data_IF_845229935395
#
_entry.id   IF_845229935395
#
_cell.length_a   1.000
_cell.length_b   1.000
_cell.length_c   1.000
_cell.angle_alpha   90.00
_cell.angle_beta   90.00
_cell.angle_gamma   90.00
#
_symmetry.space_group_name_H-M   'P 1'
#
loop_
_entity.id
_entity.type
_entity.pdbx_description
1 polymer ?
#
# COMPACT_ATOMS: atom_id res chain seq x y z
N UNK A 1 -2.93 -5.57 -0.85
CA UNK A 1 -1.55 -5.59 0.20
C UNK A 1 -0.44 -5.43 -0.61
N UNK A 2 0.10 -4.69 0.33
CA UNK A 2 1.73 -4.32 -0.23
C UNK A 2 2.78 -5.62 0.03
N UNK A 3 3.83 -5.91 -0.77
CA UNK A 3 4.40 -6.70 -0.79
C UNK A 3 6.18 -5.86 -1.48
N UNK A 4 7.02 -6.40 -0.86
CA UNK A 4 8.31 -6.52 -1.43
C UNK A 4 8.85 -7.36 -2.17
N UNK A 5 9.54 -6.99 -3.65
CA UNK A 5 9.98 -7.54 -4.61
C UNK A 5 11.17 -7.53 -5.00
N UNK A 6 12.04 -8.08 -5.12
CA UNK A 6 13.54 -7.79 -5.42
C UNK A 6 13.77 -6.17 -5.29
N UNK A 7 13.79 -5.77 -4.28
CA UNK A 7 14.47 -4.63 -3.67
C UNK A 7 13.44 -3.26 -3.66
N UNK A 8 12.03 -3.57 -4.06
CA UNK A 8 11.05 -2.94 -4.43
C UNK A 8 10.04 -3.01 -3.45
N UNK A 9 9.26 -1.88 -3.80
CA UNK A 9 7.76 -2.14 -2.53
C UNK A 9 6.53 -1.73 -3.56
N UNK A 10 5.85 -2.48 -3.98
CA UNK A 10 5.01 -3.00 -4.58
C UNK A 10 3.22 -3.26 -4.24
N UNK A 11 2.21 -2.73 -4.79
CA UNK A 11 0.42 -2.84 -4.36
C UNK A 11 0.60 -4.25 -5.30
N UNK A 12 0.28 -5.35 -4.40
CA UNK A 12 -0.27 -6.27 -5.04
C UNK A 12 -1.75 -6.43 -4.90
N UNK A 13 -2.42 -6.62 -5.47
CA UNK A 13 -3.87 -6.80 -5.85
C UNK A 13 -4.52 -8.54 -5.69
N UNK A 14 -3.70 -8.65 -6.27
CA UNK A 14 -3.87 -10.67 -6.36
C UNK A 14 -3.39 -11.37 -5.79
N UNK A 15 -2.33 -10.96 -4.73
CA UNK A 15 -1.69 -11.99 -3.47
C UNK A 15 -0.99 -12.95 -3.69
N UNK A 16 -0.56 -13.22 -5.17
CA UNK A 16 0.03 -14.71 -5.66
C UNK A 16 1.69 -14.09 -5.97
N UNK A 17 1.63 -12.78 -5.33
CA UNK A 17 3.21 -12.64 -6.08
C UNK A 17 4.08 -12.70 -4.60
N UNK A 18 5.05 -13.57 -4.98
CA UNK A 18 6.36 -14.20 -3.63
C UNK A 18 6.73 -12.67 -2.48
N UNK A 19 7.30 -13.34 -1.54
CA UNK A 19 7.57 -12.21 -0.80
C UNK A 19 7.53 -12.00 0.88
N UNK A 20 7.61 -10.81 1.60
CA UNK A 20 7.25 -10.63 2.65
C UNK A 20 6.17 -9.76 2.20
N UNK A 21 4.63 -9.52 2.76
CA UNK A 21 3.61 -8.72 2.59
C UNK A 21 3.34 -8.25 3.99
N UNK A 22 2.34 -6.72 3.83
CA UNK A 22 1.77 -6.11 5.13
C UNK A 22 0.12 -5.97 4.16
N UNK A 23 -0.83 -6.56 5.13
CA UNK A 23 -2.29 -5.90 4.47
C UNK A 23 -2.48 -4.67 4.90
N UNK A 24 -3.26 -3.74 4.14
CA UNK A 24 -3.89 -2.72 4.42
C UNK A 24 -5.40 -2.81 3.93
N UNK A 25 -6.21 -2.05 4.84
CA UNK A 25 -7.46 -2.17 4.22
C UNK A 25 -7.55 -1.18 3.34
N UNK A 26 -8.69 -1.14 2.26
CA UNK A 26 -9.14 -0.19 1.64
C UNK A 26 -9.66 1.12 1.92
N UNK A 27 -9.23 1.07 2.69
CA UNK A 27 -10.04 2.65 3.58
C UNK A 27 -8.68 3.86 3.91
N UNK A 28 -8.74 4.85 3.71
CA UNK A 28 -7.80 5.91 3.20
C UNK A 28 -7.24 5.64 4.87
N UNK A 29 -8.15 6.03 6.08
CA UNK A 29 -7.21 5.73 6.92
C UNK A 29 -5.96 4.88 7.13
N UNK A 30 -6.42 3.20 6.72
CA UNK A 30 -5.28 2.54 7.53
C UNK A 30 -3.77 2.72 6.61
N UNK A 31 -3.90 3.30 5.20
CA UNK A 31 -3.00 4.02 4.10
C UNK A 31 -1.85 5.00 4.74
N UNK A 32 -2.44 6.17 5.46
CA UNK A 32 -2.68 7.06 6.13
C UNK A 32 -1.29 6.49 7.42
N UNK A 33 -2.06 5.60 8.41
CA UNK A 33 -1.83 5.19 9.56
C UNK A 33 -0.24 4.44 8.90
N UNK A 34 -0.67 3.15 7.98
CA UNK A 34 0.20 2.20 7.38
C UNK A 34 1.80 3.30 6.78
N UNK A 35 1.77 4.27 6.45
CA UNK A 35 2.47 5.20 5.92
C UNK A 35 3.49 5.86 6.85
N UNK A 36 2.61 6.34 7.91
CA UNK A 36 2.98 7.02 9.20
C UNK A 36 3.84 6.72 10.08
N UNK A 37 4.79 6.80 10.52
CA UNK A 37 5.70 6.59 11.73
C UNK A 37 6.59 5.26 11.14
N UNK A 38 6.23 4.57 9.60
CA UNK A 38 7.17 3.51 8.75
C UNK A 38 6.82 2.32 9.72
N UNK A 39 5.62 2.34 9.34
CA UNK A 39 4.82 0.80 9.86
C UNK A 39 5.09 -0.02 8.80
N UNK A 40 4.85 0.67 7.62
CA UNK A 40 4.79 -0.65 6.09
C UNK A 40 6.46 -0.68 6.25
N UNK A 41 7.46 0.08 6.77
CA UNK A 41 9.08 -0.62 6.92
C UNK A 41 9.16 -1.20 7.52
N UNK A 42 8.45 -1.61 9.01
CA UNK A 42 8.99 -2.10 10.34
C UNK A 42 8.25 -3.86 9.33
N UNK A 43 6.65 -3.74 9.34
CA UNK A 43 6.31 -4.55 8.35
C UNK A 43 6.82 -5.92 7.42
N UNK A 44 7.42 -4.82 7.07
CA UNK A 44 7.98 -5.45 5.40
C UNK A 44 9.28 -5.89 5.73
N UNK A 45 10.30 -4.62 6.40
CA UNK A 45 11.19 -5.23 6.93
C UNK A 45 12.32 -4.23 5.95
N UNK A 46 11.76 -3.74 5.74
CA UNK A 46 12.84 -3.10 4.85
C UNK A 46 12.39 -1.05 4.61
N UNK A 47 12.97 0.01 4.18
CA UNK A 47 13.18 1.22 4.12
C UNK A 47 12.69 0.85 2.99
N UNK A 48 11.21 2.07 3.10
CA UNK A 48 10.82 2.74 1.82
C UNK A 48 11.31 3.96 1.39
N UNK A 49 11.91 3.38 0.21
CA UNK A 49 12.41 4.98 -0.70
C UNK A 49 11.47 6.14 -0.70
N UNK A 50 11.86 7.39 -0.75
CA UNK A 50 10.64 8.19 -1.31
C UNK A 50 9.61 7.91 -2.23
N UNK A 51 9.81 7.61 -2.85
CA UNK A 51 9.57 7.38 -4.73
C UNK A 51 8.05 5.99 -4.08
N UNK A 52 8.51 5.24 -3.17
CA UNK A 52 7.74 3.97 -2.86
C UNK A 52 6.36 4.53 -1.85
N UNK A 53 7.11 5.22 -1.67
CA UNK A 53 6.29 6.41 -0.23
C UNK A 53 4.86 6.96 -1.25
N UNK A 54 5.83 7.75 -2.30
CA UNK A 54 4.76 8.63 -2.91
C UNK A 54 3.70 7.27 -3.48
N UNK A 55 4.41 6.62 -4.34
CA UNK A 55 3.28 5.47 -4.99
C UNK A 55 2.23 4.67 -4.65
N UNK A 56 2.68 4.55 -3.07
CA UNK A 56 1.38 3.86 -1.91
C UNK A 56 0.27 5.31 -1.52
N UNK A 57 1.00 6.51 -1.49
CA UNK A 57 -0.11 7.23 -0.97
C UNK A 57 -0.79 7.53 -2.13
N UNK A 58 -0.59 7.50 -3.59
CA UNK A 58 -1.04 7.99 -4.61
C UNK A 58 -1.94 6.80 -5.30
N UNK A 59 -1.64 5.62 -4.98
CA UNK A 59 -2.41 4.54 -4.73
C UNK A 59 -3.79 4.42 -4.20
N UNK A 60 -3.67 4.30 -2.88
CA UNK A 60 -4.51 4.65 -1.03
C UNK A 60 -5.54 5.81 -1.87
N UNK A 61 -4.78 7.21 -2.11
CA UNK A 61 -6.01 8.12 -2.73
C UNK A 61 -7.03 7.62 -3.99
N UNK A 62 -6.28 6.95 -5.17
CA UNK A 62 -7.27 6.70 -6.03
C UNK A 62 -7.71 5.22 -5.48
N UNK A 63 -7.72 4.55 -4.93
CA UNK A 63 -8.59 3.61 -4.50
C UNK A 63 -9.71 4.11 -3.63
N UNK A 64 -9.62 5.41 -2.75
CA UNK A 64 -10.58 6.08 -2.64
C UNK A 64 -11.67 6.88 -2.95
N UNK A 65 -10.93 7.38 -4.41
CA UNK A 65 -11.67 7.88 -5.59
C UNK A 65 -12.47 7.13 -6.27
N UNK A 66 -11.89 5.74 -6.38
CA UNK A 66 -12.78 4.88 -6.94
C UNK A 66 -13.92 3.98 -6.22
N UNK A 67 -13.67 3.85 -5.06
CA UNK A 67 -14.44 3.57 -3.60
C UNK A 67 -15.54 4.71 -3.79
N UNK A 68 -15.53 5.83 -4.04
CA UNK A 68 -16.30 6.97 -3.80
C UNK A 68 -17.17 7.46 -4.87
N UNK A 69 -16.37 6.93 -6.15
CA UNK A 69 -17.60 6.79 -7.59
C UNK A 69 -17.87 5.59 -7.48
N UNK A 70 -17.34 4.48 -7.17
CA UNK A 70 -18.39 3.06 -7.23
C UNK A 70 -19.48 2.63 -6.40
N UNK A 71 -19.80 3.38 -5.80
CA UNK A 71 -20.55 3.45 -4.91
C UNK A 71 -22.30 4.00 -5.19
N UNK A 72 -22.44 3.35 -6.86
CA UNK A 72 -23.51 3.84 -7.27
C UNK A 72 -23.56 2.87 -8.44
N UNK A 73 -23.77 1.41 -7.86
CA UNK A 73 -24.98 0.80 -8.41
C UNK A 73 -26.25 -0.08 -7.31
#
# INVERSE_FOLDING_TARGET
>A
MVRISEGSVEVDTGGRKAGRGAYLCQAPECWEVGLKGGRLEYALRTTLTQDNREQLITYGKNILKELISGRGN
#
